data_IF_771522913843
#
_entry.id   IF_771522913843
#
_cell.length_a   1.000
_cell.length_b   1.000
_cell.length_c   1.000
_cell.angle_alpha   90.00
_cell.angle_beta   90.00
_cell.angle_gamma   90.00
#
_symmetry.space_group_name_H-M   'P 1'
#
loop_
_entity.id
_entity.type
_entity.pdbx_description
1 polymer ?
#
# COMPACT_ATOMS: atom_id res chain seq x y z
N UNK A 1 36.80 4.35 35.76
CA UNK A 1 35.90 5.21 35.70
C UNK A 1 34.58 3.96 34.91
N UNK A 2 33.44 3.90 35.39
CA UNK A 2 32.59 2.95 35.03
C UNK A 2 31.49 3.92 34.43
N UNK A 3 31.23 2.89 33.09
CA UNK A 3 30.07 3.10 31.96
C UNK A 3 28.67 3.29 33.08
N UNK A 4 28.17 4.35 32.66
CA UNK A 4 26.86 4.26 33.26
C UNK A 4 25.89 3.87 32.22
N UNK A 5 25.17 2.79 32.28
CA UNK A 5 23.93 2.51 31.44
C UNK A 5 22.73 3.28 31.53
N UNK A 6 22.12 3.42 30.14
CA UNK A 6 21.09 4.68 30.17
C UNK A 6 20.01 3.46 30.58
N UNK A 7 19.04 4.58 31.58
CA UNK A 7 17.73 4.20 31.64
C UNK A 7 16.86 3.58 31.31
N UNK A 8 16.24 2.39 31.55
CA UNK A 8 14.91 1.83 31.36
C UNK A 8 14.08 3.04 30.87
N UNK A 9 13.34 2.80 29.25
CA UNK A 9 12.06 3.26 29.13
C UNK A 9 10.97 2.81 29.76
N UNK A 10 10.28 4.09 30.65
CA UNK A 10 8.78 3.90 31.59
C UNK A 10 7.68 3.55 30.61
N UNK A 11 7.29 2.29 30.66
CA UNK A 11 5.95 1.18 30.24
C UNK A 11 4.71 1.75 29.76
N UNK A 12 4.71 3.18 30.79
CA UNK A 12 3.33 3.49 30.84
C UNK A 12 2.61 4.46 30.16
N UNK A 13 2.89 4.04 28.48
CA UNK A 13 2.27 4.87 27.20
C UNK A 13 2.03 3.80 26.32
N UNK A 14 1.43 2.69 26.45
CA UNK A 14 0.65 1.86 25.72
C UNK A 14 -0.88 1.95 25.79
N UNK A 15 -1.30 3.10 25.80
CA UNK A 15 -2.76 3.64 25.91
C UNK A 15 -3.25 2.59 24.51
N UNK A 16 -4.20 1.64 24.74
CA UNK A 16 -4.87 1.06 23.51
C UNK A 16 -5.48 2.07 22.59
N UNK A 17 -4.94 2.75 21.43
CA UNK A 17 -5.78 3.03 20.51
C UNK A 17 -6.35 2.24 19.75
N UNK A 18 -8.00 2.29 19.49
CA UNK A 18 -8.80 1.44 19.24
C UNK A 18 -8.13 1.90 17.80
N UNK A 19 -8.04 0.49 16.79
CA UNK A 19 -8.18 0.89 15.48
C UNK A 19 -9.42 1.25 14.31
N UNK A 20 -9.44 1.85 13.41
CA UNK A 20 -10.51 2.50 12.42
C UNK A 20 -11.45 1.71 12.39
N UNK A 21 -11.31 0.53 12.56
CA UNK A 21 -12.00 -0.74 12.03
C UNK A 21 -12.36 -1.84 13.54
N UNK A 22 -12.82 -1.60 14.26
CA UNK A 22 -12.68 -2.68 15.87
C UNK A 22 -14.45 -2.97 15.46
N UNK A 23 -14.75 -4.14 14.71
CA UNK A 23 -15.61 -5.53 14.06
C UNK A 23 -16.53 -5.91 16.17
N UNK A 24 -15.77 -5.76 16.45
CA UNK A 24 -15.51 -6.63 18.23
C UNK A 24 -17.55 -6.18 18.91
N UNK A 25 -18.23 -5.97 18.32
CA UNK A 25 -19.44 -5.65 18.74
C UNK A 25 -20.67 -6.47 18.56
N UNK A 26 -20.16 -7.68 17.70
CA UNK A 26 -21.70 -7.91 16.24
C UNK A 26 -22.07 -9.86 16.42
N UNK A 27 -21.71 -10.32 17.81
CA UNK A 27 -22.46 -11.18 18.11
C UNK A 27 -22.50 -11.16 19.83
N UNK A 28 -23.79 -10.98 20.22
CA UNK A 28 -24.34 -11.53 21.33
C UNK A 28 -25.88 -11.59 21.16
N UNK A 29 -26.15 -12.33 20.46
CA UNK A 29 -27.77 -12.86 20.20
C UNK A 29 -28.08 -13.87 20.10
N UNK A 30 -27.98 -15.10 19.83
CA UNK A 30 -29.09 -15.88 20.02
C UNK A 30 -28.39 -17.89 20.33
N UNK A 31 -28.46 -17.66 21.63
CA UNK A 31 -28.30 -18.99 22.46
C UNK A 31 -29.98 -19.33 22.14
N UNK A 32 -30.25 -20.41 21.77
CA UNK A 32 -31.47 -21.67 22.08
C UNK A 32 -32.50 -21.83 20.17
N UNK A 33 -31.74 -22.87 19.88
CA UNK A 33 -33.29 -24.06 19.48
C UNK A 33 -31.98 -25.19 19.38
N UNK A 34 -33.14 -26.21 19.98
CA UNK A 34 -32.45 -28.03 20.21
C UNK A 34 -32.07 -28.89 18.95
N UNK A 35 -31.57 -29.55 19.19
CA UNK A 35 -30.89 -31.12 18.62
C UNK A 35 -32.42 -31.20 17.46
N UNK A 36 -31.58 -32.14 16.58
CA UNK A 36 -31.95 -33.69 16.06
C UNK A 36 -31.02 -34.04 14.92
N UNK A 37 -30.60 -35.29 15.13
CA UNK A 37 -29.87 -35.56 13.74
C UNK A 37 -30.67 -36.15 12.63
N UNK A 38 -29.47 -35.56 11.71
CA UNK A 38 -29.94 -36.01 10.43
C UNK A 38 -28.73 -37.01 9.94
N UNK A 39 -28.83 -38.36 9.44
CA UNK A 39 -28.35 -39.37 9.13
C UNK A 39 -27.27 -39.64 7.73
N UNK A 40 -26.54 -39.92 7.77
CA UNK A 40 -25.30 -39.91 6.79
C UNK A 40 -25.97 -40.96 5.25
N UNK A 41 -25.70 -40.64 4.24
CA UNK A 41 -26.13 -41.14 3.10
C UNK A 41 -24.11 -41.14 2.79
N UNK A 42 -23.83 -42.53 1.59
CA UNK A 42 -22.64 -42.64 0.84
C UNK A 42 -23.07 -42.50 -0.02
N UNK A 43 -21.59 -42.30 -1.25
CA UNK A 43 -21.40 -41.35 -2.29
C UNK A 43 -21.96 -42.33 -3.93
N UNK A 44 -22.40 -41.69 -4.40
CA UNK A 44 -22.97 -42.58 -6.21
C UNK A 44 -21.30 -41.66 -7.03
N UNK A 45 -21.22 -43.56 -7.30
CA UNK A 45 -19.89 -43.32 -8.23
C UNK A 45 -20.43 -42.64 -9.59
N UNK A 46 -19.58 -41.93 -10.50
CA UNK A 46 -20.05 -41.56 -11.97
C UNK A 46 -18.96 -42.11 -13.11
N UNK A 47 -19.10 -42.50 -13.97
CA UNK A 47 -18.37 -43.29 -14.87
C UNK A 47 -17.43 -42.34 -15.74
N UNK A 48 -16.90 -41.89 -16.37
CA UNK A 48 -15.84 -41.79 -17.35
C UNK A 48 -17.00 -42.16 -18.92
N UNK A 49 -17.09 -40.83 -19.47
CA UNK A 49 -17.16 -40.95 -21.03
C UNK A 49 -16.62 -39.55 -21.82
N UNK A 50 -15.34 -40.08 -22.23
CA UNK A 50 -14.65 -38.83 -23.21
C UNK A 50 -15.48 -38.97 -24.52
N UNK A 51 -15.81 -37.32 -24.53
CA UNK A 51 -15.62 -36.58 -25.91
C UNK A 51 -15.75 -35.12 -26.23
N UNK A 52 -14.54 -34.49 -27.09
CA UNK A 52 -15.32 -33.64 -27.33
C UNK A 52 -14.08 -32.04 -26.97
N UNK A 53 -13.38 -32.47 -27.30
CA UNK A 53 -12.20 -30.70 -27.73
C UNK A 53 -12.21 -30.10 -28.65
N UNK A 54 -13.23 -29.52 -28.66
CA UNK A 54 -12.53 -28.31 -29.85
C UNK A 54 -14.12 -27.24 -30.24
N UNK A 55 -13.95 -26.00 -29.57
CA UNK A 55 -14.20 -24.62 -29.32
C UNK A 55 -14.49 -24.28 -28.11
N UNK A 56 -13.81 -23.46 -28.07
CA UNK A 56 -14.07 -22.07 -27.10
C UNK A 56 -12.51 -21.33 -26.46
N UNK A 57 -12.60 -20.97 -27.72
CA UNK A 57 -11.14 -19.77 -27.57
C UNK A 57 -11.92 -17.83 -28.64
N UNK A 58 -13.42 -18.12 -28.22
CA UNK A 58 -13.74 -16.94 -28.88
C UNK A 58 -14.91 -16.34 -28.21
N UNK A 59 -14.96 -17.01 -26.82
CA UNK A 59 -16.46 -16.55 -25.72
C UNK A 59 -15.55 -15.93 -24.71
N UNK A 60 -14.31 -15.57 -24.14
CA UNK A 60 -13.40 -15.49 -23.29
C UNK A 60 -13.64 -14.34 -22.92
N UNK A 61 -13.31 -13.67 -24.10
CA UNK A 61 -12.93 -11.97 -24.26
C UNK A 61 -14.17 -11.08 -24.57
N UNK A 62 -15.31 -11.58 -24.87
CA UNK A 62 -16.17 -10.98 -24.64
C UNK A 62 -17.33 -11.23 -23.56
N UNK A 63 -16.50 -11.89 -22.38
CA UNK A 63 -17.30 -12.28 -21.27
C UNK A 63 -16.51 -11.43 -20.09
N UNK A 64 -15.34 -10.63 -20.47
CA UNK A 64 -14.30 -10.34 -20.01
C UNK A 64 -15.06 -8.89 -19.87
N UNK A 65 -15.46 -8.37 -21.28
CA UNK A 65 -15.64 -6.83 -21.41
C UNK A 65 -17.18 -6.71 -20.58
N UNK A 66 -17.70 -7.38 -20.68
CA UNK A 66 -19.49 -7.36 -20.45
C UNK A 66 -19.22 -7.63 -18.51
N UNK A 67 -18.46 -8.18 -17.89
CA UNK A 67 -18.22 -8.50 -16.76
C UNK A 67 -17.64 -7.25 -16.17
N UNK A 68 -16.81 -6.44 -17.16
CA UNK A 68 -15.92 -5.09 -16.30
C UNK A 68 -17.17 -3.70 -15.87
N UNK A 69 -18.34 -4.00 -17.23
CA UNK A 69 -19.23 -3.36 -17.24
C UNK A 69 -20.48 -3.19 -16.05
N UNK A 70 -20.55 -4.14 -16.03
CA UNK A 70 -21.71 -4.50 -15.02
C UNK A 70 -21.12 -4.07 -13.63
N UNK A 71 -19.79 -4.73 -13.15
CA UNK A 71 -18.76 -4.37 -12.17
C UNK A 71 -19.06 -3.00 -11.84
N UNK A 72 -18.25 -2.01 -12.64
CA UNK A 72 -18.07 -0.94 -12.82
C UNK A 72 -20.21 0.06 -12.29
N UNK A 73 -20.98 -0.84 -13.10
CA UNK A 73 -22.07 -0.07 -12.43
C UNK A 73 -22.71 -0.56 -11.10
N UNK A 74 -22.14 -1.58 -10.89
CA UNK A 74 -22.66 -1.89 -8.76
C UNK A 74 -21.76 -0.70 -7.98
N UNK A 75 -20.46 -0.85 -8.32
CA UNK A 75 -19.59 0.22 -7.51
C UNK A 75 -20.39 1.72 -7.09
N UNK A 76 -20.74 2.25 -8.53
CA UNK A 76 -21.42 3.86 -8.96
C UNK A 76 -22.62 4.13 -8.16
N UNK A 77 -23.81 3.16 -7.70
CA UNK A 77 -24.95 3.17 -7.52
C UNK A 77 -25.60 3.74 -6.38
N UNK A 78 -24.61 3.94 -5.15
CA UNK A 78 -24.50 4.55 -3.87
C UNK A 78 -23.78 5.19 -3.55
N UNK A 79 -22.93 6.29 -4.47
CA UNK A 79 -22.34 7.31 -4.32
C UNK A 79 -22.97 8.37 -5.42
N UNK A 80 -22.91 9.82 -4.18
CA UNK A 80 -23.36 10.81 -5.15
C UNK A 80 -22.45 11.59 -6.03
N UNK A 81 -21.50 11.04 -6.34
CA UNK A 81 -19.94 11.68 -7.06
C UNK A 81 -19.86 11.07 -8.53
N UNK A 82 -19.95 11.19 -9.61
CA UNK A 82 -19.41 10.40 -10.80
C UNK A 82 -17.57 10.21 -10.96
N UNK A 83 -17.17 9.31 -10.32
CA UNK A 83 -15.61 9.37 -10.75
C UNK A 83 -15.57 9.45 -12.10
N UNK A 84 -15.03 11.07 -11.80
CA UNK A 84 -14.01 11.26 -12.74
C UNK A 84 -12.65 11.19 -12.67
N UNK A 85 -12.10 9.72 -13.53
CA UNK A 85 -10.81 9.84 -13.27
C UNK A 85 -10.29 10.54 -14.14
N UNK A 86 -9.70 11.63 -13.76
CA UNK A 86 -8.62 12.07 -14.40
C UNK A 86 -7.68 11.50 -15.11
N UNK A 87 -8.28 11.18 -16.66
CA UNK A 87 -7.63 10.04 -17.52
C UNK A 87 -6.07 11.05 -17.98
N UNK A 88 -5.86 12.49 -17.65
CA UNK A 88 -4.27 13.61 -17.25
C UNK A 88 -3.67 12.26 -16.06
N UNK A 89 -4.03 11.78 -15.57
CA UNK A 89 -3.20 11.10 -14.34
C UNK A 89 -2.13 9.83 -15.15
N UNK A 90 -3.12 9.19 -16.33
CA UNK A 90 -2.59 8.21 -17.12
C UNK A 90 -1.20 8.76 -17.95
N UNK A 91 -0.99 9.79 -18.17
CA UNK A 91 -0.44 10.78 -19.04
C UNK A 91 1.10 10.58 -18.41
N UNK A 92 1.89 10.78 -19.28
CA UNK A 92 3.44 11.31 -18.73
C UNK A 92 4.56 10.31 -18.18
N UNK A 93 4.09 8.82 -19.70
CA UNK A 93 4.57 7.81 -19.51
C UNK A 93 5.02 7.36 -21.09
N UNK A 94 4.56 7.95 -21.91
CA UNK A 94 5.13 7.79 -23.29
C UNK A 94 6.79 7.93 -23.77
N UNK A 95 7.12 7.38 -24.47
CA UNK A 95 8.70 7.40 -25.02
C UNK A 95 8.72 8.88 -25.14
N UNK A 96 8.17 10.07 -25.51
CA UNK A 96 8.12 11.01 -25.82
C UNK A 96 8.10 12.13 -24.30
N UNK A 97 7.37 11.55 -23.43
CA UNK A 97 7.42 12.28 -22.44
C UNK A 97 8.25 11.91 -21.43
N UNK A 98 9.35 10.66 -21.33
CA UNK A 98 11.10 10.20 -21.74
C UNK A 98 11.75 10.81 -22.02
N UNK A 99 11.58 11.52 -23.36
CA UNK A 99 12.34 12.20 -23.72
C UNK A 99 12.73 13.93 -23.39
N UNK A 100 10.87 14.39 -23.24
CA UNK A 100 10.98 15.93 -22.93
C UNK A 100 11.82 15.48 -21.04
N UNK A 101 11.96 14.47 -20.14
CA UNK A 101 12.10 14.67 -18.76
C UNK A 101 13.39 14.23 -18.99
N UNK A 102 14.11 13.53 -19.93
CA UNK A 102 15.72 13.22 -20.18
C UNK A 102 16.38 14.91 -20.69
N UNK A 103 15.59 15.33 -21.35
CA UNK A 103 16.43 16.51 -22.15
C UNK A 103 15.91 18.15 -21.11
N UNK A 104 14.74 17.91 -20.60
CA UNK A 104 14.71 18.67 -19.62
C UNK A 104 14.41 18.43 -18.43
N UNK A 105 15.48 18.15 -17.65
CA UNK A 105 15.28 17.10 -16.36
C UNK A 105 14.95 18.27 -15.59
N UNK A 106 13.65 17.76 -14.76
CA UNK A 106 13.15 18.99 -13.70
C UNK A 106 13.75 19.48 -12.64
N UNK A 107 14.28 20.50 -11.97
CA UNK A 107 14.73 21.05 -11.11
C UNK A 107 14.46 22.11 -10.33
N UNK A 108 14.99 21.96 -9.03
CA UNK A 108 14.09 23.01 -7.95
C UNK A 108 15.34 23.91 -7.93
N UNK A 109 14.99 25.08 -8.38
CA UNK A 109 15.43 26.24 -7.86
C UNK A 109 15.78 26.81 -6.64
N UNK A 110 17.27 26.48 -6.34
CA UNK A 110 17.86 26.81 -5.01
C UNK A 110 18.41 28.32 -5.24
N UNK A 111 17.94 29.20 -4.18
CA UNK A 111 18.99 30.64 -4.23
C UNK A 111 20.60 30.49 -4.18
N UNK A 112 20.93 29.08 -3.55
CA UNK A 112 22.43 28.36 -3.85
C UNK A 112 22.69 27.62 -2.94
N UNK A 113 23.45 26.80 -4.08
CA UNK A 113 23.87 25.56 -3.00
C UNK A 113 24.17 25.37 -1.17
N UNK A 114 25.00 25.66 -0.55
CA UNK A 114 24.75 25.86 0.50
C UNK A 114 23.40 26.46 1.33
N UNK A 115 22.46 27.00 0.67
CA UNK A 115 21.04 27.11 1.03
C UNK A 115 20.33 25.68 1.41
N UNK A 116 20.68 25.23 -0.38
CA UNK A 116 20.13 24.12 0.10
C UNK A 116 20.65 22.81 0.77
N UNK A 117 21.99 22.68 0.80
CA UNK A 117 22.50 21.94 1.72
C UNK A 117 22.07 22.12 3.02
N UNK A 118 22.11 23.60 3.62
CA UNK A 118 21.49 23.99 5.59
C UNK A 118 19.95 23.21 5.11
N UNK A 119 19.07 23.57 4.28
CA UNK A 119 17.42 23.63 4.60
C UNK A 119 17.59 21.72 4.68
N UNK A 120 18.00 20.87 3.41
CA UNK A 120 18.69 18.98 3.62
C UNK A 120 18.63 19.07 5.09
N UNK A 121 19.87 19.27 5.92
CA UNK A 121 20.15 19.01 6.84
C UNK A 121 19.30 19.70 8.32
N UNK A 122 18.44 20.68 8.08
CA UNK A 122 17.26 21.36 9.37
C UNK A 122 16.06 20.01 8.71
N UNK A 123 15.74 19.67 7.56
CA UNK A 123 14.83 18.65 7.93
C UNK A 123 15.17 17.72 7.72
N UNK A 124 16.18 16.52 7.75
CA UNK A 124 16.73 15.39 7.80
C UNK A 124 17.09 15.09 9.46
N UNK A 125 17.42 16.07 9.94
CA UNK A 125 17.57 16.06 11.29
C UNK A 125 16.89 16.71 11.70
N UNK A 126 15.40 17.16 11.40
CA UNK A 126 14.55 17.69 12.29
C UNK A 126 14.81 18.48 13.23
N UNK A 127 15.40 19.92 12.74
CA UNK A 127 16.27 20.86 13.76
C UNK A 127 15.03 21.76 13.99
N UNK A 128 14.71 22.30 15.27
CA UNK A 128 14.04 23.04 15.61
C UNK A 128 14.29 24.86 14.76
N UNK A 129 13.81 25.61 15.17
CA UNK A 129 13.73 27.04 14.43
C UNK A 129 14.91 27.52 15.11
N UNK A 130 15.08 27.79 16.60
CA UNK A 130 15.57 27.88 17.39
C UNK A 130 17.34 27.43 17.04
N UNK A 131 17.34 26.22 16.58
CA UNK A 131 18.64 25.88 16.69
C UNK A 131 19.15 26.07 15.35
N UNK A 132 18.44 25.85 13.93
CA UNK A 132 18.89 26.14 13.04
C UNK A 132 18.94 27.96 13.22
N UNK A 133 18.69 28.77 13.54
CA UNK A 133 18.92 29.77 13.58
C UNK A 133 19.90 30.27 14.59
N UNK A 134 20.57 29.60 15.98
CA UNK A 134 21.54 29.24 16.25
C UNK A 134 22.73 29.01 15.17
N UNK A 135 22.91 27.55 14.20
CA UNK A 135 23.85 27.24 13.08
C UNK A 135 24.00 28.50 12.09
N UNK A 136 22.71 29.61 11.80
CA UNK A 136 22.90 30.58 10.85
C UNK A 136 23.50 31.75 11.30
N UNK A 137 23.81 31.82 12.67
CA UNK A 137 24.71 32.50 13.43
C UNK A 137 25.82 32.99 13.72
N UNK A 138 26.23 31.03 14.34
CA UNK A 138 27.63 30.63 14.29
C UNK A 138 28.36 30.62 12.67
N UNK A 139 28.08 30.13 11.99
CA UNK A 139 28.23 30.07 10.68
C UNK A 139 28.81 31.62 9.81
N UNK A 140 27.69 32.47 9.79
CA UNK A 140 27.84 34.14 10.00
C UNK A 140 28.82 34.90 10.56
N UNK A 141 29.10 34.36 11.96
CA UNK A 141 30.20 34.72 12.80
C UNK A 141 31.72 34.85 12.19
N UNK A 142 31.57 34.00 11.29
CA UNK A 142 33.06 33.30 10.97
C UNK A 142 33.49 34.55 9.89
N UNK A 143 34.90 34.90 10.01
CA UNK A 143 35.81 35.85 9.33
C UNK A 143 35.71 35.48 7.77
N UNK A 144 35.07 35.99 7.22
CA UNK A 144 34.45 36.32 5.57
C UNK A 144 33.05 35.35 4.89
N UNK A 145 32.32 34.92 5.75
CA UNK A 145 31.35 34.22 5.91
C UNK A 145 30.42 35.39 4.76
N UNK A 146 29.94 34.58 3.91
CA UNK A 146 28.71 35.65 2.43
C UNK A 146 27.67 35.71 3.83
N UNK A 147 27.01 36.27 4.21
CA UNK A 147 25.63 36.80 4.83
C UNK A 147 24.27 36.74 4.08
N UNK A 148 24.73 35.86 2.57
CA UNK A 148 23.92 35.60 1.71
C UNK A 148 23.76 34.23 1.44
N UNK A 149 24.24 33.58 2.13
CA UNK A 149 24.19 31.92 1.66
C UNK A 149 23.36 31.03 1.94
N UNK A 150 22.97 32.13 3.38
CA UNK A 150 22.11 31.19 4.17
C UNK A 150 20.61 31.85 4.78
N UNK A 151 19.39 31.28 4.70
CA UNK A 151 18.03 32.20 4.34
C UNK A 151 18.42 32.79 5.77
N UNK A 152 17.61 34.22 6.39
CA UNK A 152 18.07 34.94 7.27
C UNK A 152 17.02 34.44 8.63
N UNK A 153 16.63 33.16 8.92
CA UNK A 153 15.98 32.71 9.73
C UNK A 153 15.90 30.90 9.04
N UNK A 154 15.58 30.28 10.29
CA UNK A 154 15.43 28.58 9.53
C UNK A 154 13.85 28.85 9.16
N UNK A 155 13.03 29.79 9.70
CA UNK A 155 11.41 29.61 9.36
C UNK A 155 11.27 30.29 8.27
N UNK A 156 12.17 31.36 7.41
CA UNK A 156 12.23 31.62 6.34
C UNK A 156 12.19 30.73 5.75
N UNK A 157 13.20 29.82 5.51
CA UNK A 157 13.92 29.04 4.92
C UNK A 157 13.16 27.77 4.81
N UNK A 158 12.03 27.25 5.73
CA UNK A 158 11.00 26.08 5.68
C UNK A 158 9.85 26.91 4.94
N UNK A 159 9.49 28.27 4.79
CA UNK A 159 8.60 28.75 4.00
C UNK A 159 8.86 29.39 2.43
N UNK A 160 10.53 29.25 2.20
CA UNK A 160 10.85 29.11 0.98
C UNK A 160 10.39 27.45 0.54
N UNK A 161 10.77 26.34 1.34
CA UNK A 161 10.51 25.04 0.68
C UNK A 161 8.75 24.96 0.52
N UNK A 162 7.94 25.44 1.20
CA UNK A 162 6.93 25.41 1.82
C UNK A 162 5.94 26.12 -0.14
N UNK A 163 6.97 26.76 -0.28
CA UNK A 163 6.58 27.74 -1.87
C UNK A 163 7.03 27.59 -2.57
N UNK A 164 8.02 26.56 -2.80
CA UNK A 164 8.87 25.52 -4.09
C UNK A 164 7.83 24.67 -4.70
N UNK A 165 8.25 25.01 -6.27
CA UNK A 165 7.88 24.06 -6.97
C UNK A 165 8.79 23.24 -6.89
N UNK A 166 8.44 21.89 -6.38
CA UNK A 166 9.34 20.33 -6.31
C UNK A 166 8.89 19.77 -7.93
N UNK A 167 9.42 18.77 -8.63
CA UNK A 167 8.77 18.23 -9.84
C UNK A 167 8.37 17.20 -9.07
N UNK A 168 6.95 16.81 -9.68
CA UNK A 168 6.33 15.77 -9.55
C UNK A 168 5.91 15.55 -7.98
N UNK A 169 5.67 16.38 -7.02
CA UNK A 169 5.12 16.60 -5.98
C UNK A 169 3.89 16.75 -5.85
N UNK A 170 3.26 17.33 -6.73
CA UNK A 170 2.34 18.54 -6.55
C UNK A 170 0.90 16.85 -6.13
N UNK A 171 0.26 17.60 -4.93
CA UNK A 171 -0.86 16.90 -4.52
C UNK A 171 -2.28 17.24 -5.27
N UNK A 172 -2.92 16.76 -5.64
CA UNK A 172 -4.72 16.45 -6.47
C UNK A 172 -5.51 16.16 -4.97
N UNK A 173 -6.45 17.02 -5.26
CA UNK A 173 -7.56 16.81 -4.33
C UNK A 173 -8.73 16.43 -5.30
N UNK A 174 -9.00 15.23 -4.69
CA UNK A 174 -10.82 14.63 -5.35
C UNK A 174 -11.83 14.50 -4.17
N UNK A 175 -13.28 14.93 -4.81
CA UNK A 175 -14.09 14.76 -3.54
C UNK A 175 -14.42 13.18 -3.57
N UNK A 176 -14.59 12.12 -2.71
CA UNK A 176 -15.07 10.86 -2.29
C UNK A 176 -15.82 10.75 -2.12
N UNK A 177 -16.35 11.20 -0.33
CA UNK A 177 -17.81 11.12 -0.86
C UNK A 177 -18.44 11.98 0.34
N UNK A 178 -19.65 11.80 0.14
CA UNK A 178 -20.13 12.86 1.51
C UNK A 178 -21.00 12.61 2.45
N UNK A 179 -20.48 12.18 3.15
CA UNK A 179 -21.34 11.53 5.07
C UNK A 179 -21.78 12.35 5.80
N UNK A 180 -23.12 12.73 6.45
CA UNK A 180 -23.61 13.68 7.60
C UNK A 180 -23.20 14.58 6.92
N UNK A 181 -23.79 15.49 5.94
CA UNK A 181 -23.44 16.83 5.48
C UNK A 181 -21.98 17.28 5.29
N UNK A 182 -21.08 16.48 5.79
CA UNK A 182 -19.76 16.29 5.24
C UNK A 182 -18.52 15.89 4.11
N UNK A 183 -17.93 16.82 3.46
CA UNK A 183 -17.79 16.11 2.47
C UNK A 183 -16.26 16.19 2.46
N UNK A 184 -15.82 14.55 2.46
CA UNK A 184 -14.61 13.67 2.60
C UNK A 184 -14.10 14.14 0.81
N UNK A 185 -12.65 14.32 1.31
CA UNK A 185 -11.90 14.58 -0.08
C UNK A 185 -10.75 13.57 0.21
N UNK A 186 -10.46 13.02 -0.82
CA UNK A 186 -9.18 12.19 -1.39
C UNK A 186 -7.77 13.02 -1.77
N UNK A 187 -6.73 12.98 -0.92
CA UNK A 187 -5.32 13.72 -1.09
C UNK A 187 -4.27 12.68 -1.52
N UNK A 188 -4.38 13.01 -2.99
CA UNK A 188 -2.83 11.90 -3.69
C UNK A 188 -2.01 12.57 -4.49
N UNK A 189 -0.94 12.22 -4.59
CA UNK A 189 0.36 12.84 -5.79
C UNK A 189 -0.25 11.06 -7.06
N UNK A 190 -0.12 11.34 -8.17
CA UNK A 190 -0.53 10.68 -9.25
C UNK A 190 0.72 10.28 -9.11
N UNK A 191 0.38 8.47 -8.79
CA UNK A 191 1.41 7.52 -8.76
C UNK A 191 2.53 7.30 -9.83
N UNK A 192 1.95 7.85 -11.13
CA UNK A 192 3.48 7.93 -12.15
C UNK A 192 4.25 9.40 -11.31
N UNK A 193 4.05 10.51 -10.43
CA UNK A 193 4.89 11.50 -10.40
C UNK A 193 5.69 11.08 -9.45
N UNK A 194 5.59 9.80 -8.31
CA UNK A 194 5.64 9.56 -7.16
C UNK A 194 6.92 8.74 -7.36
N UNK A 195 6.57 7.35 -8.41
CA UNK A 195 7.84 6.51 -9.31
C UNK A 195 8.65 7.10 -10.30
N UNK A 196 8.76 8.85 -10.91
CA UNK A 196 9.41 9.24 -11.27
C UNK A 196 10.05 9.97 -10.11
N UNK A 197 9.91 10.75 -9.14
CA UNK A 197 10.58 11.19 -7.92
C UNK A 197 11.08 10.25 -7.20
N UNK A 198 10.94 9.20 -7.29
CA UNK A 198 11.85 7.90 -6.80
C UNK A 198 13.34 8.21 -7.89
N UNK A 199 13.15 7.88 -8.98
CA UNK A 199 13.61 7.86 -9.96
C UNK A 199 14.98 9.07 -10.32
N UNK A 200 14.57 9.91 -10.03
CA UNK A 200 15.36 11.26 -10.19
C UNK A 200 15.86 11.45 -8.98
N UNK A 201 16.28 10.64 -7.73
CA UNK A 201 17.61 10.49 -6.77
C UNK A 201 18.66 9.56 -7.46
N UNK A 202 19.54 10.48 -7.14
CA UNK A 202 21.27 9.75 -7.99
C UNK A 202 21.07 8.34 -7.12
N UNK A 203 21.29 8.29 -6.25
CA UNK A 203 21.54 6.67 -5.34
C UNK A 203 20.57 5.79 -6.28
N UNK A 204 19.45 5.96 -5.61
CA UNK A 204 18.62 5.29 -7.08
C UNK A 204 19.06 4.34 -7.97
N UNK A 205 19.07 5.97 -9.12
CA UNK A 205 19.76 5.53 -10.31
C UNK A 205 20.59 4.11 -10.24
N UNK A 206 21.91 4.98 -9.63
CA UNK A 206 22.80 4.32 -9.53
C UNK A 206 22.72 2.71 -9.17
N UNK A 207 21.72 2.52 -8.01
CA UNK A 207 21.17 1.46 -7.29
C UNK A 207 20.45 0.59 -8.13
N UNK A 208 19.94 0.61 -8.99
CA UNK A 208 18.66 0.64 -9.91
C UNK A 208 19.47 -1.00 -10.87
N UNK A 209 18.42 -2.09 -10.35
CA UNK A 209 18.24 -3.32 -11.10
C UNK A 209 17.32 -3.23 -11.52
N UNK A 210 17.72 -3.93 -13.41
CA UNK A 210 16.94 -4.13 -14.24
C UNK A 210 16.24 -5.43 -14.70
N UNK A 211 16.81 -6.59 -13.65
CA UNK A 211 16.71 -8.28 -14.13
C UNK A 211 17.00 -9.05 -13.01
N UNK A 212 16.61 -9.87 -13.31
CA UNK A 212 16.64 -11.10 -12.38
C UNK A 212 18.22 -11.52 -12.05
N UNK A 213 18.22 -11.33 -11.07
CA UNK A 213 20.03 -11.91 -10.37
C UNK A 213 19.70 -13.18 -9.65
N UNK A 214 20.24 -14.72 -10.17
CA UNK A 214 20.64 -15.93 -9.49
C UNK A 214 22.36 -15.19 -9.44
N UNK A 215 22.08 -15.40 -8.00
CA UNK A 215 23.52 -15.16 -7.32
C UNK A 215 24.11 -16.51 -7.21
N UNK A 216 23.72 -17.56 -6.55
CA UNK A 216 24.10 -18.78 -6.09
C UNK A 216 23.50 -20.24 -6.32
N UNK A 217 24.20 -21.45 -6.36
CA UNK A 217 23.62 -22.38 -6.68
C UNK A 217 22.63 -22.70 -4.99
N UNK A 218 22.59 -22.30 -4.12
CA UNK A 218 22.31 -22.05 -2.54
C UNK A 218 21.49 -21.18 -2.94
N UNK A 219 20.06 -21.83 -2.49
CA UNK A 219 18.55 -20.50 -2.48
C UNK A 219 19.13 -20.22 -1.21
N UNK A 220 19.31 -18.95 -1.14
CA UNK A 220 19.13 -17.63 -0.55
C UNK A 220 17.87 -16.81 -0.36
N UNK A 221 17.44 -16.31 0.80
CA UNK A 221 16.28 -15.55 0.96
C UNK A 221 17.13 -14.03 0.75
N UNK A 222 17.23 -13.29 -0.03
CA UNK A 222 17.90 -12.17 -0.05
C UNK A 222 16.71 -10.99 -0.65
N UNK A 223 17.28 -10.06 -1.72
CA UNK A 223 16.75 -8.96 -2.48
C UNK A 223 15.92 -9.26 -3.20
N UNK A 224 14.58 -8.20 -3.65
CA UNK A 224 13.51 -8.97 -4.05
C UNK A 224 14.01 -9.10 -5.68
N UNK A 225 14.39 -8.74 -5.86
CA UNK A 225 15.14 -9.69 -7.71
C UNK A 225 16.17 -10.66 -7.62
N UNK A 226 15.96 -11.33 -6.60
CA UNK A 226 16.64 -12.45 -6.30
C UNK A 226 15.59 -13.53 -6.41
N UNK A 227 14.34 -13.21 -6.03
CA UNK A 227 13.13 -13.96 -5.73
C UNK A 227 12.63 -14.77 -6.80
N UNK A 228 12.03 -15.85 -6.59
CA UNK A 228 11.51 -16.68 -7.81
C UNK A 228 9.90 -15.79 -8.14
N UNK A 229 9.44 -15.01 -7.51
CA UNK A 229 8.57 -14.17 -7.85
C UNK A 229 9.03 -13.33 -9.03
N UNK A 230 10.21 -12.60 -8.81
CA UNK A 230 10.98 -11.49 -9.90
C UNK A 230 11.17 -12.51 -11.32
N UNK A 231 11.88 -13.59 -11.32
CA UNK A 231 11.88 -14.94 -12.06
C UNK A 231 10.94 -15.44 -12.98
N UNK A 232 9.87 -15.46 -12.24
CA UNK A 232 8.39 -16.15 -13.26
C UNK A 232 7.96 -14.48 -13.30
N UNK A 233 7.65 -13.73 -12.92
CA UNK A 233 7.20 -12.07 -13.23
C UNK A 233 7.95 -11.61 -15.00
N UNK A 234 9.16 -11.67 -14.30
CA UNK A 234 9.77 -11.09 -15.86
C UNK A 234 9.62 -11.61 -17.02
N UNK A 235 9.17 -13.06 -16.55
CA UNK A 235 9.22 -13.95 -17.96
C UNK A 235 7.48 -13.54 -18.70
N UNK A 236 6.42 -13.15 -17.91
CA UNK A 236 4.91 -12.86 -18.45
C UNK A 236 5.27 -11.16 -18.86
N UNK A 237 5.93 -10.44 -18.94
CA UNK A 237 6.28 -9.08 -19.07
C UNK A 237 6.57 -9.46 -20.90
N UNK A 238 6.28 -8.21 -21.91
CA UNK A 238 7.05 -7.94 -23.31
C UNK A 238 8.60 -8.15 -23.15
N UNK A 239 8.95 -9.23 -24.14
CA UNK A 239 10.51 -9.27 -24.16
C UNK A 239 11.57 -8.04 -23.96
N UNK A 240 11.04 -7.04 -24.24
CA UNK A 240 12.20 -5.58 -24.42
C UNK A 240 11.70 -4.70 -23.22
N UNK A 241 10.82 -5.05 -22.43
CA UNK A 241 10.89 -4.56 -21.01
C UNK A 241 11.64 -5.16 -19.79
N UNK A 242 11.39 -4.02 -18.78
CA UNK A 242 11.81 -4.25 -17.76
C UNK A 242 10.98 -4.17 -16.86
N UNK A 243 11.05 -5.03 -15.96
CA UNK A 243 9.87 -5.14 -14.78
C UNK A 243 10.06 -4.03 -13.71
N UNK A 244 9.03 -3.32 -13.30
CA UNK A 244 8.92 -2.02 -12.67
C UNK A 244 8.25 -2.56 -11.28
N UNK A 245 8.58 -3.10 -10.29
CA UNK A 245 8.52 -3.67 -9.18
C UNK A 245 8.20 -2.56 -8.07
N UNK A 246 6.54 -2.65 -7.68
CA UNK A 246 6.29 -1.50 -6.81
C UNK A 246 6.07 -2.12 -5.85
N UNK A 247 6.38 -1.49 -4.62
CA UNK A 247 6.31 -2.11 -3.43
C UNK A 247 5.29 -1.20 -2.65
N UNK A 248 3.99 -1.10 -1.76
CA UNK A 248 3.34 -0.30 -1.05
C UNK A 248 2.52 -0.37 0.55
N UNK A 249 3.32 0.77 0.90
CA UNK A 249 3.18 0.48 2.45
C UNK A 249 2.10 1.53 2.69
N UNK A 250 0.81 1.00 3.55
CA UNK A 250 -0.23 1.94 4.17
C UNK A 250 -0.57 1.58 5.94
N UNK A 251 -0.06 2.82 6.50
CA UNK A 251 -0.31 2.55 7.61
C UNK A 251 -0.82 3.80 8.45
N UNK A 252 -1.87 3.69 9.53
CA UNK A 252 -2.53 4.80 10.32
C UNK A 252 -1.44 5.42 11.10
N UNK A 253 -1.32 6.55 11.44
CA UNK A 253 0.09 6.90 12.13
C UNK A 253 -0.85 8.12 12.91
N UNK A 254 -0.22 8.28 14.39
CA UNK A 254 -0.60 9.41 15.05
C UNK A 254 0.28 10.92 14.73
N UNK A 255 -0.29 11.84 14.56
CA UNK A 255 0.70 13.19 14.49
C UNK A 255 0.56 14.23 15.59
N UNK A 256 0.01 13.68 16.56
CA UNK A 256 -0.15 14.42 17.81
C UNK A 256 0.42 13.65 19.07
N UNK A 257 1.41 13.96 20.57
CA UNK A 257 1.64 13.58 21.29
C UNK A 257 0.30 13.54 22.19
N UNK A 258 -0.54 13.72 21.80
CA UNK A 258 -2.13 13.32 22.50
C UNK A 258 -2.87 12.24 22.10
N UNK A 259 -2.68 11.94 20.68
CA UNK A 259 -3.31 10.38 20.01
C UNK A 259 -4.62 11.12 19.42
N UNK A 260 -5.10 12.25 19.16
CA UNK A 260 -6.37 13.32 18.96
C UNK A 260 -6.23 13.29 17.47
N UNK A 261 -4.96 13.22 16.74
CA UNK A 261 -4.46 13.49 15.21
C UNK A 261 -3.92 12.54 14.85
N UNK A 262 -4.78 11.47 13.84
CA UNK A 262 -3.93 10.79 13.53
C UNK A 262 -4.11 10.97 11.89
N UNK A 263 -3.31 10.31 10.97
CA UNK A 263 -3.53 10.36 9.33
C UNK A 263 -3.51 9.13 8.91
N UNK A 264 -3.51 8.83 7.79
CA UNK A 264 -3.74 7.25 7.15
C UNK A 264 -2.64 7.42 6.05
N UNK A 265 -1.14 7.48 5.67
CA UNK A 265 -0.84 7.81 4.53
C UNK A 265 -0.44 6.53 3.60
N UNK A 266 -0.28 6.70 2.32
CA UNK A 266 0.01 5.12 1.30
C UNK A 266 1.45 6.11 1.06
N UNK A 267 2.39 5.13 0.97
CA UNK A 267 3.86 4.61 0.55
C UNK A 267 4.11 4.18 -0.25
N UNK A 268 4.72 4.84 -1.78
CA UNK A 268 5.11 3.47 -2.51
C UNK A 268 7.35 3.72 -2.35
N UNK A 269 7.68 2.23 -2.96
CA UNK A 269 9.10 2.28 -3.32
C UNK A 269 9.05 1.29 -4.03
N UNK A 270 10.64 0.88 -4.40
CA UNK A 270 10.58 0.24 -5.47
C UNK A 270 11.28 -1.54 -5.53
N UNK A 271 11.03 -1.83 -5.90
CA UNK A 271 11.85 -3.61 -5.29
C UNK A 271 13.08 -3.78 -6.00
N UNK A 272 12.85 -3.07 -7.33
CA UNK A 272 14.59 -2.63 -8.15
C UNK A 272 15.65 -2.32 -7.59
N UNK A 273 15.56 -2.07 -6.04
CA UNK A 273 16.78 -1.34 -5.47
C UNK A 273 16.66 -2.20 -4.68
N UNK A 274 18.27 -2.15 -4.11
CA UNK A 274 18.65 -3.13 -2.68
C UNK A 274 18.38 -2.53 -1.63
N UNK A 275 17.87 -3.53 -0.66
CA UNK A 275 17.46 -3.58 0.68
C UNK A 275 17.85 -2.32 1.84
N UNK A 276 19.53 -2.45 1.68
CA UNK A 276 19.86 -1.65 2.17
C UNK A 276 19.92 0.42 1.53
N UNK A 277 19.59 0.44 0.43
CA UNK A 277 19.14 1.34 0.18
C UNK A 277 17.60 2.22 0.12
N UNK A 278 16.93 0.80 -0.34
CA UNK A 278 15.01 0.67 0.42
C UNK A 278 14.95 1.47 1.51
N UNK A 279 16.03 0.79 2.44
CA UNK A 279 15.90 1.52 4.01
C UNK A 279 15.75 2.54 3.82
N UNK A 280 16.52 3.61 3.35
CA UNK A 280 16.69 5.15 3.92
C UNK A 280 15.60 5.89 3.59
N UNK A 281 15.27 7.17 4.06
CA UNK A 281 13.97 7.85 4.68
C UNK A 281 13.53 8.01 2.45
N UNK A 282 14.28 8.68 2.31
CA UNK A 282 14.21 9.41 0.69
C UNK A 282 13.61 8.41 -0.40
N UNK A 283 13.81 7.11 0.03
CA UNK A 283 13.60 5.86 -1.03
C UNK A 283 12.10 5.74 -0.90
N UNK A 284 10.99 6.23 -0.15
CA UNK A 284 9.89 6.18 0.00
C UNK A 284 9.39 7.37 -0.20
N UNK A 285 8.01 7.01 -1.08
CA UNK A 285 7.25 8.61 -1.65
C UNK A 285 5.84 8.57 -1.19
N UNK A 286 5.31 9.55 -0.60
CA UNK A 286 4.35 9.46 -0.03
C UNK A 286 2.81 9.69 -1.29
N UNK A 287 2.32 8.75 -1.54
CA UNK A 287 1.09 9.21 -2.75
C UNK A 287 0.26 9.43 -2.37
N UNK A 288 -0.51 9.31 -1.20
CA UNK A 288 -1.63 9.69 -0.58
C UNK A 288 -2.20 9.51 1.00
N UNK A 289 -3.48 10.35 0.94
CA UNK A 289 -3.97 10.01 2.04
C UNK A 289 -5.20 9.49 2.48
N UNK A 290 -5.37 8.25 2.87
CA UNK A 290 -6.59 7.95 3.24
C UNK A 290 -7.52 8.59 3.91
N UNK A 291 -8.75 9.15 3.52
CA UNK A 291 -9.96 9.99 4.22
C UNK A 291 -10.22 9.25 5.53
N UNK A 292 -10.32 9.89 6.66
CA UNK A 292 -10.92 9.16 7.78
C UNK A 292 -12.07 9.34 8.06
N UNK A 293 -13.42 9.14 7.92
CA UNK A 293 -14.89 9.31 7.59
C UNK A 293 -14.90 9.23 9.37
N UNK A 294 -16.10 9.77 9.94
CA UNK A 294 -16.03 10.33 11.27
C UNK A 294 -17.91 10.21 11.37
N UNK A 295 -17.99 9.31 12.06
CA UNK A 295 -19.27 9.42 12.81
C UNK A 295 -19.51 10.18 13.78
N UNK A 296 -20.53 10.55 13.36
CA UNK A 296 -21.36 11.26 14.98
C UNK A 296 -21.38 10.79 15.90
N UNK A 297 -21.82 9.71 16.03
CA UNK A 297 -22.33 8.39 17.23
C UNK A 297 -21.57 7.53 17.25
N UNK A 298 -21.67 6.40 18.40
CA UNK A 298 -21.16 5.18 18.25
C UNK A 298 -22.20 4.42 17.54
N UNK A 299 -23.42 4.55 17.76
CA UNK A 299 -24.85 3.40 17.05
C UNK A 299 -24.45 3.98 15.34
N UNK A 300 -24.07 4.85 15.38
CA UNK A 300 -23.75 5.40 13.87
C UNK A 300 -22.35 4.75 12.84
N UNK A 301 -21.71 4.86 14.29
CA UNK A 301 -19.76 4.24 14.04
C UNK A 301 -20.09 2.39 13.68
N UNK A 302 -20.97 2.01 14.50
CA UNK A 302 -21.12 0.46 14.58
C UNK A 302 -22.39 0.32 13.45
N UNK A 303 -22.81 0.63 12.82
CA UNK A 303 -23.56 0.58 12.05
C UNK A 303 -23.49 -0.37 10.69
N UNK A 304 -23.74 -1.13 9.95
CA UNK A 304 -23.37 -2.06 8.62
C UNK A 304 -23.27 -1.40 7.48
N UNK A 305 -23.83 -0.26 7.06
CA UNK A 305 -24.27 0.86 6.31
C UNK A 305 -22.76 1.65 6.21
N UNK A 306 -22.61 2.13 7.62
CA UNK A 306 -21.19 3.14 7.59
C UNK A 306 -19.82 1.86 7.56
N UNK A 307 -19.84 1.06 8.04
CA UNK A 307 -18.98 -0.17 7.81
C UNK A 307 -18.51 -0.41 6.29
N UNK A 308 -19.50 -0.62 5.88
CA UNK A 308 -19.60 -0.44 4.69
C UNK A 308 -19.05 0.64 3.22
N UNK A 309 -19.86 1.71 3.97
CA UNK A 309 -19.00 2.95 3.06
C UNK A 309 -17.34 2.96 3.52
N UNK A 310 -17.16 2.98 4.39
CA UNK A 310 -15.55 2.82 4.74
C UNK A 310 -15.12 1.79 4.04
N UNK A 311 -14.96 0.62 3.86
CA UNK A 311 -14.64 -0.04 3.04
C UNK A 311 -14.82 0.25 1.23
N UNK A 312 -15.77 0.87 0.69
CA UNK A 312 -16.15 1.23 -0.22
C UNK A 312 -15.20 2.56 -0.71
N UNK A 313 -15.12 3.51 0.25
CA UNK A 313 -14.18 4.55 0.15
C UNK A 313 -12.73 4.12 0.02
N UNK A 314 -12.58 3.08 0.67
CA UNK A 314 -10.86 2.78 0.94
C UNK A 314 -10.75 2.33 -0.64
N UNK A 315 -11.05 1.68 -0.98
CA UNK A 315 -11.28 0.73 -2.66
C UNK A 315 -11.62 1.52 -3.80
N UNK A 316 -12.34 2.71 -3.75
CA UNK A 316 -11.92 4.20 -4.25
C UNK A 316 -10.64 4.79 -3.96
N UNK A 317 -10.49 5.08 -3.23
CA UNK A 317 -8.88 5.88 -3.09
C UNK A 317 -8.37 4.70 -3.70
N UNK A 318 -7.96 3.34 -3.62
CA UNK A 318 -7.25 2.77 -4.62
C UNK A 318 -7.02 2.88 -5.47
N UNK A 319 -8.57 2.97 -6.31
CA UNK A 319 -8.77 2.58 -7.89
C UNK A 319 -8.32 3.87 -8.30
N UNK A 320 -8.30 5.29 -7.78
CA UNK A 320 -7.85 6.18 -8.25
C UNK A 320 -6.42 6.34 -8.30
N UNK A 321 -6.12 5.87 -7.22
CA UNK A 321 -4.00 6.18 -7.05
C UNK A 321 -3.74 4.77 -8.00
N UNK A 322 -3.74 3.77 -8.24
CA UNK A 322 -3.70 2.84 -9.27
C UNK A 322 -3.99 2.54 -9.93
N UNK A 323 -4.95 2.96 -10.77
CA UNK A 323 -5.45 3.21 -12.21
C UNK A 323 -4.43 3.68 -13.34
N UNK A 324 -3.41 4.41 -12.54
CA UNK A 324 -2.65 4.68 -13.68
C UNK A 324 -1.67 3.80 -14.25
N UNK A 325 -1.33 2.66 -13.36
CA UNK A 325 -0.77 1.95 -13.29
C UNK A 325 -1.75 0.13 -13.98
N UNK A 326 -2.55 0.17 -13.83
CA UNK A 326 -3.37 -1.03 -14.30
C UNK A 326 -2.71 -1.98 -15.46
N UNK A 327 -2.50 -2.93 -15.65
CA UNK A 327 -2.46 -3.35 -16.39
C UNK A 327 -1.74 -2.72 -17.97
N UNK A 328 -0.87 -1.91 -17.43
CA UNK A 328 -0.30 -1.10 -18.41
C UNK A 328 1.00 -2.37 -19.05
N UNK A 329 1.38 -2.23 -19.94
CA UNK A 329 2.69 -2.82 -20.47
C UNK A 329 3.87 -1.91 -20.75
N UNK A 330 3.48 -0.99 -21.92
CA UNK A 330 4.56 -0.04 -21.57
C UNK A 330 4.61 1.36 -21.66
N UNK A 331 5.60 1.85 -19.97
CA UNK A 331 5.68 2.70 -19.54
C UNK A 331 7.40 3.18 -19.68
N UNK A 332 7.64 4.57 -19.99
CA UNK A 332 9.18 4.63 -20.26
C UNK A 332 9.52 6.00 -19.40
N UNK A 333 10.65 5.45 -18.54
CA UNK A 333 10.91 6.21 -17.79
C UNK A 333 12.62 6.49 -18.39
N UNK A 334 13.03 7.61 -17.45
CA UNK A 334 14.47 8.07 -17.40
C UNK A 334 15.52 6.80 -16.53
N UNK A 335 16.18 6.59 -16.46
CA UNK A 335 17.15 5.49 -15.17
C UNK A 335 18.78 5.09 -16.27
N UNK A 336 19.38 5.71 -15.38
CA UNK A 336 20.87 5.62 -15.56
C UNK A 336 21.14 7.07 -16.60
N UNK A 337 20.35 8.06 -17.08
CA UNK A 337 20.39 8.77 -18.32
C UNK A 337 20.16 8.30 -19.29
N UNK A 338 19.24 6.88 -19.03
CA UNK A 338 18.92 6.69 -20.52
C UNK A 338 17.01 6.07 -20.37
N UNK A 339 16.88 5.68 -21.48
CA UNK A 339 14.90 5.88 -21.46
C UNK A 339 14.66 3.95 -21.75
N UNK A 340 14.03 3.65 -20.64
CA UNK A 340 13.84 2.05 -20.79
C UNK A 340 12.49 2.09 -20.88
N UNK A 341 11.83 1.35 -21.80
CA UNK A 341 10.33 0.56 -21.56
C UNK A 341 10.02 -0.10 -20.59
N UNK A 342 9.37 0.02 -19.53
CA UNK A 342 9.02 -0.98 -18.06
C UNK A 342 7.62 -1.57 -18.08
N UNK A 343 7.33 -2.63 -17.87
CA UNK A 343 6.05 -3.19 -16.97
C UNK A 343 6.11 -3.20 -15.51
N UNK A 344 5.16 -1.94 -15.18
CA UNK A 344 4.79 -1.91 -13.88
C UNK A 344 3.73 -3.18 -13.04
N UNK A 345 4.62 -3.77 -12.03
CA UNK A 345 3.82 -4.80 -11.32
C UNK A 345 3.86 -4.71 -9.91
N UNK A 346 2.76 -4.70 -9.02
CA UNK A 346 2.94 -4.65 -7.74
C UNK A 346 3.34 -5.58 -7.22
N UNK A 347 4.18 -6.10 -6.29
CA UNK A 347 4.95 -7.40 -6.35
C UNK A 347 4.58 -7.18 -4.32
N UNK A 348 4.22 -6.13 -3.96
CA UNK A 348 4.36 -6.56 -2.05
C UNK A 348 3.23 -4.84 -1.41
N UNK A 349 2.31 -5.90 -0.70
CA UNK A 349 1.65 -4.80 -0.07
C UNK A 349 2.13 -5.03 1.67
N UNK A 350 2.62 -4.02 1.92
CA UNK A 350 3.11 -4.00 3.76
C UNK A 350 2.07 -3.90 4.26
N UNK A 351 1.51 -4.07 5.26
CA UNK A 351 0.33 -4.24 6.43
C UNK A 351 1.04 -4.82 7.39
N UNK A 352 -0.18 -4.21 8.51
CA UNK A 352 -0.78 -4.80 9.57
C UNK A 352 -1.40 -5.84 9.57
N UNK A 353 -2.32 -6.51 10.56
CA UNK A 353 -2.84 -7.69 10.48
C UNK A 353 -4.39 -6.54 10.01
N UNK A 354 -4.72 -5.39 10.77
CA UNK A 354 -5.78 -4.56 10.38
C UNK A 354 -5.98 -4.15 8.79
N UNK A 355 -5.00 -3.31 8.80
CA UNK A 355 -4.62 -2.89 6.96
C UNK A 355 -4.34 -4.15 6.11
N UNK A 356 -4.01 -5.25 6.38
CA UNK A 356 -4.03 -6.88 6.17
C UNK A 356 -5.19 -6.93 5.57
N UNK A 357 -6.48 -7.15 6.59
CA UNK A 357 -7.71 -7.04 6.32
C UNK A 357 -8.80 -5.95 5.30
N UNK A 358 -7.65 -4.96 5.29
CA UNK A 358 -8.62 -3.74 4.67
C UNK A 358 -8.53 -4.16 3.27
N UNK A 359 -7.19 -4.35 2.80
CA UNK A 359 -6.75 -3.85 1.70
C UNK A 359 -6.76 -5.67 0.57
N UNK A 360 -6.98 -6.78 1.84
CA UNK A 360 -7.83 -8.25 1.42
C UNK A 360 -9.05 -8.04 0.96
N UNK A 361 -10.08 -7.30 1.88
CA UNK A 361 -11.17 -7.12 1.68
C UNK A 361 -12.05 -8.37 2.78
N UNK A 362 -10.84 -9.42 3.92
CA UNK A 362 -11.41 -10.35 4.98
C UNK A 362 -11.75 -9.57 5.78
N UNK A 363 -12.87 -10.27 6.85
CA UNK A 363 -13.28 -9.88 8.19
C UNK A 363 -11.52 -9.76 9.25
N UNK A 364 -11.72 -8.47 9.85
CA UNK A 364 -11.09 -8.55 10.82
C UNK A 364 -11.73 -9.22 12.00
N UNK A 365 -10.67 -9.65 13.35
CA UNK A 365 -9.84 -10.79 13.67
C UNK A 365 -10.03 -11.93 14.28
N UNK A 366 -9.53 -12.33 15.29
CA UNK A 366 -9.74 -13.43 16.40
C UNK A 366 -11.13 -13.59 16.68
N UNK A 367 -12.27 -13.29 16.33
CA UNK A 367 -13.23 -13.77 16.22
C UNK A 367 -14.06 -13.70 15.29
N UNK A 368 -13.61 -14.18 14.14
CA UNK A 368 -14.24 -14.33 12.55
C UNK A 368 -14.20 -16.03 12.66
N UNK A 369 -14.65 -16.14 11.54
CA UNK A 369 -14.67 -17.85 11.45
C UNK A 369 -13.42 -18.19 10.52
N UNK A 370 -13.06 -17.45 9.86
CA UNK A 370 -11.89 -17.98 9.10
C UNK A 370 -10.82 -16.20 9.05
N UNK A 371 -10.27 -16.53 9.88
CA UNK A 371 -9.48 -15.00 10.07
C UNK A 371 -8.35 -14.58 9.62
N UNK A 372 -7.30 -16.01 8.61
CA UNK A 372 -6.77 -15.47 7.98
C UNK A 372 -6.66 -14.76 6.45
N UNK A 373 -5.87 -13.29 6.24
CA UNK A 373 -6.27 -13.07 4.80
C UNK A 373 -5.54 -13.29 3.75
N UNK A 374 -4.98 -15.00 4.27
CA UNK A 374 -3.87 -15.27 3.26
C UNK A 374 -5.02 -16.47 2.53
N UNK A 375 -5.12 -17.68 3.66
CA UNK A 375 -6.25 -18.57 3.59
C UNK A 375 -7.60 -18.85 4.11
N UNK A 376 -8.07 -19.74 3.79
CA UNK A 376 -9.46 -20.16 4.90
C UNK A 376 -9.42 -21.38 5.57
N UNK A 377 -8.25 -21.06 6.28
CA UNK A 377 -8.14 -22.03 7.84
C UNK A 377 -9.29 -21.85 8.79
N UNK A 378 -10.17 -22.44 9.09
CA UNK A 378 -10.60 -21.94 9.82
C UNK A 378 -10.47 -21.53 11.75
N UNK A 379 -10.98 -20.64 12.49
CA UNK A 379 -10.34 -20.15 13.95
C UNK A 379 -10.05 -21.22 14.99
N UNK A 380 -10.65 -22.33 14.80
CA UNK A 380 -10.53 -23.47 15.74
C UNK A 380 -9.11 -24.46 15.72
N UNK A 381 -8.56 -24.11 14.15
CA UNK A 381 -7.77 -24.94 13.54
C UNK A 381 -6.49 -24.22 13.37
N UNK A 382 -6.36 -22.81 13.89
CA UNK A 382 -5.02 -22.05 13.47
C UNK A 382 -4.00 -22.67 14.65
N UNK A 383 -4.08 -23.15 15.23
CA UNK A 383 -2.88 -23.81 16.26
C UNK A 383 -2.76 -25.38 15.30
N UNK A 384 -3.32 -25.69 14.62
CA UNK A 384 -2.99 -27.10 14.16
C UNK A 384 -2.17 -27.37 12.87
N UNK A 385 -1.09 -27.93 13.36
CA UNK A 385 0.23 -27.72 12.64
C UNK A 385 0.22 -28.67 11.66
N UNK A 386 -0.64 -30.05 11.81
CA UNK A 386 -0.85 -31.23 10.97
C UNK A 386 -1.80 -31.08 9.83
N UNK A 387 -2.24 -30.05 9.98
CA UNK A 387 -3.37 -29.71 8.34
C UNK A 387 -1.83 -29.40 7.22
N UNK A 388 -2.21 -30.26 6.52
CA UNK A 388 -1.77 -30.02 4.84
C UNK A 388 -2.20 -29.75 3.79
N UNK A 389 -3.47 -29.50 3.99
CA UNK A 389 -4.29 -29.16 2.68
C UNK A 389 -5.15 -27.67 2.92
N UNK A 390 -4.44 -26.83 3.57
CA UNK A 390 -5.08 -25.47 3.73
C UNK A 390 -5.44 -24.63 1.78
N UNK A 391 -6.43 -24.22 1.92
CA UNK A 391 -6.84 -23.75 0.36
C UNK A 391 -5.99 -21.96 1.03
N UNK A 392 -5.83 -21.56 -0.48
CA UNK A 392 -5.68 -20.31 0.10
C UNK A 392 -6.34 -19.75 -0.68
N UNK A 393 -6.37 -18.16 -0.37
CA UNK A 393 -7.29 -17.20 -1.33
C UNK A 393 -6.52 -17.02 -2.32
N UNK A 394 -7.68 -16.70 -3.41
CA UNK A 394 -7.25 -16.09 -4.58
C UNK A 394 -8.61 -15.11 -5.25
N UNK A 395 -8.36 -14.10 -6.04
CA UNK A 395 -9.22 -13.75 -6.53
C UNK A 395 -10.81 -14.28 -6.89
N UNK A 396 -10.30 -15.09 -7.93
CA UNK A 396 -11.02 -16.04 -8.34
C UNK A 396 -12.15 -16.86 -7.62
N UNK A 397 -11.28 -17.72 -6.75
CA UNK A 397 -11.96 -18.20 -5.78
C UNK A 397 -12.69 -17.26 -4.68
N UNK A 398 -12.21 -15.83 -4.43
CA UNK A 398 -13.18 -15.29 -3.38
C UNK A 398 -14.41 -14.53 -4.36
N UNK A 399 -14.24 -14.39 -5.64
CA UNK A 399 -15.69 -13.68 -6.40
C UNK A 399 -16.72 -14.70 -6.35
N UNK A 400 -16.32 -16.23 -6.71
CA UNK A 400 -17.07 -17.11 -6.79
C UNK A 400 -17.69 -17.68 -5.19
N UNK A 401 -16.82 -17.51 -4.16
CA UNK A 401 -17.65 -17.51 -2.95
C UNK A 401 -18.55 -16.45 -2.39
N UNK A 402 -18.14 -14.68 -2.74
CA UNK A 402 -19.44 -14.11 -2.67
C UNK A 402 -20.46 -14.07 -3.85
N UNK A 403 -20.46 -14.64 -4.67
CA UNK A 403 -21.49 -15.30 -6.01
C UNK A 403 -22.29 -16.45 -5.53
N UNK A 404 -21.90 -17.19 -4.31
CA UNK A 404 -22.44 -18.58 -4.11
C UNK A 404 -23.12 -17.82 -2.76
N UNK A 405 -23.18 -16.59 -2.10
CA UNK A 405 -23.66 -15.81 -0.74
C UNK A 405 -23.20 -16.79 0.13
N UNK A 406 -21.62 -17.01 0.03
CA UNK A 406 -20.78 -17.63 1.04
C UNK A 406 -19.95 -16.77 1.78
N UNK A 407 -19.98 -15.16 1.03
CA UNK A 407 -19.09 -14.57 1.80
C UNK A 407 -18.74 -14.26 3.53
N UNK A 408 -19.81 -14.32 4.02
CA UNK A 408 -19.91 -14.53 5.96
C UNK A 408 -19.51 -15.79 6.29
N UNK A 409 -18.97 -17.14 5.45
CA UNK A 409 -18.88 -18.08 5.84
C UNK A 409 -17.55 -18.23 5.50
N UNK A 410 -16.66 -17.21 4.76
CA UNK A 410 -15.37 -17.21 4.28
C UNK A 410 -14.78 -16.22 5.16
N UNK A 411 -15.63 -15.37 5.87
CA UNK A 411 -14.98 -14.21 6.32
C UNK A 411 -14.64 -13.13 5.72
N UNK A 412 -14.85 -13.18 4.42
CA UNK A 412 -14.67 -11.74 3.28
C UNK A 412 -16.07 -10.89 3.72
N UNK A 413 -15.86 -9.62 3.14
CA UNK A 413 -16.71 -8.60 2.66
C UNK A 413 -16.65 -8.74 1.24
N UNK A 414 -18.32 -8.59 1.22
CA UNK A 414 -18.77 -8.78 -0.24
C UNK A 414 -18.75 -7.20 -1.34
N UNK A 415 -18.20 -6.65 -0.85
CA UNK A 415 -17.44 -4.94 -1.61
C UNK A 415 -16.66 -5.74 -2.61
N UNK A 416 -16.71 -5.07 -3.78
CA UNK A 416 -15.63 -5.16 -5.02
C UNK A 416 -14.00 -4.89 -4.40
N UNK A 417 -13.41 -5.54 -4.62
CA UNK A 417 -11.81 -5.36 -4.04
C UNK A 417 -11.18 -4.75 -5.50
N UNK A 418 -11.09 -3.66 -5.65
CA UNK A 418 -10.41 -3.42 -7.18
C UNK A 418 -8.92 -3.92 -7.69
N UNK A 419 -8.07 -4.69 -6.60
CA UNK A 419 -6.98 -5.29 -7.07
C UNK A 419 -7.50 -6.60 -7.53
N UNK A 420 -8.50 -7.11 -7.36
CA UNK A 420 -8.74 -8.00 -8.55
C UNK A 420 -8.90 -7.43 -9.99
N UNK A 421 -8.88 -6.02 -10.35
CA UNK A 421 -8.76 -5.87 -11.64
C UNK A 421 -6.72 -6.22 -12.23
N UNK A 422 -6.27 -6.27 -11.60
CA UNK A 422 -4.79 -6.05 -11.67
C UNK A 422 -4.72 -8.03 -12.80
N UNK A 423 -4.02 -8.13 -13.90
CA UNK A 423 -3.63 -9.57 -14.22
C UNK A 423 -2.50 -9.66 -13.73
N UNK A 424 -2.69 -11.37 -13.44
CA UNK A 424 -1.30 -11.83 -13.16
C UNK A 424 -1.25 -11.31 -11.46
N UNK A 425 -1.98 -10.92 -10.36
CA UNK A 425 -1.85 -10.45 -9.49
C UNK A 425 -2.58 -11.08 -8.26
N UNK A 426 -2.43 -11.55 -7.13
CA UNK A 426 -2.75 -12.20 -6.22
C UNK A 426 -2.55 -11.47 -5.03
N UNK A 427 -3.64 -10.44 -4.32
CA UNK A 427 -4.24 -9.72 -3.39
C UNK A 427 -3.84 -10.39 -1.74
N UNK A 428 -4.03 -11.33 -1.98
CA UNK A 428 -3.82 -12.29 -1.30
C UNK A 428 -2.43 -12.88 -0.79
N UNK A 429 -2.00 -13.01 -1.39
CA UNK A 429 -0.38 -13.46 -1.78
C UNK A 429 0.61 -12.23 -1.23
N UNK A 430 0.46 -11.38 -2.25
CA UNK A 430 1.11 -10.10 -2.23
C UNK A 430 1.05 -9.45 -1.09
N UNK A 431 0.14 -9.55 0.13
CA UNK A 431 0.00 -8.75 1.12
C UNK A 431 1.03 -9.20 2.42
N UNK A 432 1.84 -8.76 2.42
CA UNK A 432 2.76 -9.06 3.62
C UNK A 432 2.72 -8.66 5.18
N UNK A 433 2.73 -9.49 6.39
CA UNK A 433 2.91 -8.49 7.31
C UNK A 433 4.00 -7.91 7.44
N UNK A 434 3.92 -7.07 8.62
CA UNK A 434 4.98 -5.95 8.73
C UNK A 434 5.92 -7.21 9.86
N UNK A 435 6.82 -6.69 9.75
CA UNK A 435 7.74 -7.46 10.66
C UNK A 435 7.72 -6.99 12.44
N UNK A 436 8.20 -5.90 12.31
CA UNK A 436 7.48 -4.82 13.44
C UNK A 436 6.62 -5.26 14.38
N UNK A 437 5.10 -5.19 13.62
CA UNK A 437 4.00 -5.57 14.46
C UNK A 437 3.85 -7.54 14.64
N UNK A 438 4.41 -8.24 13.53
CA UNK A 438 4.66 -9.76 13.68
C UNK A 438 5.42 -10.53 14.42
N UNK A 439 6.95 -9.54 14.56
CA UNK A 439 7.90 -10.27 14.63
C UNK A 439 8.33 -9.35 16.03
N UNK A 440 8.28 -8.31 16.12
CA UNK A 440 9.20 -7.67 17.00
C UNK A 440 8.24 -7.38 18.61
N UNK A 441 7.16 -6.97 17.75
CA UNK A 441 6.01 -6.50 18.69
C UNK A 441 4.73 -7.61 19.43
N UNK A 442 5.15 -8.48 18.00
CA UNK A 442 4.07 -9.65 18.67
C UNK A 442 4.94 -11.16 18.87
N UNK A 443 5.43 -12.01 18.25
CA UNK A 443 5.94 -13.12 18.49
C UNK A 443 7.08 -13.07 19.34
N UNK A 444 8.06 -12.08 19.12
CA UNK A 444 8.81 -11.99 19.93
C UNK A 444 9.20 -11.55 21.29
N UNK A 445 7.88 -10.43 21.85
CA UNK A 445 7.28 -10.11 23.01
C UNK A 445 7.03 -11.46 24.06
N UNK A 446 5.99 -11.99 23.38
CA UNK A 446 5.46 -13.02 23.60
C UNK A 446 6.15 -13.98 24.35
N UNK A 447 7.54 -14.72 23.40
CA UNK A 447 8.50 -15.61 23.55
C UNK A 447 9.15 -14.68 24.59
N UNK A 448 9.62 -13.54 24.96
CA UNK A 448 10.03 -13.17 25.95
C UNK A 448 9.10 -13.10 27.74
N UNK A 449 8.01 -12.88 27.51
CA UNK A 449 6.89 -12.58 28.86
C UNK A 449 6.76 -14.33 29.09
N UNK A 450 7.03 -15.26 28.35
CA UNK A 450 7.37 -16.65 28.53
C UNK A 450 8.38 -17.45 28.94
N UNK A 451 9.37 -16.90 28.74
CA UNK A 451 10.84 -17.31 29.20
C UNK A 451 11.13 -16.46 30.53
#
# INVERSE_FOLDING_TARGET
MPYEEPGLWDDDLLTDEPSLWDDDDLLTENQNKENDPVTLEQPIETQETDEESKKSNETNEEIDEEIDEEIDEEIDDNLTFPLIIDLEDSHGTTFDDAIEDKMHPPTTEWPNDTYREFMEIVTEYQLSNSCGDRLIKLFNSTKNADKNLFPKTTKEGRKFLDNSEFPYMKFKTVPITNFQDTDYHFYYQPIINGIKTLLLQSDINEGFVFRYQNNTSVKTYGEQFESNWWDITEKTIPIDNYLLSIIIYADATTCDHLGKTSEHPIYISLGNIPSWLRNKPHTKVLVGYLPKLKAKDNTTKNSKSFCKLQRQVFQRCLRILMSPILNKEDMYFVVKNEIYPYTPKISVILADMAEAGSFTATYLPSTSKRPCCYCTIENDDLNNMALSNVILRTPEKMQEIINMNQAHEFSIHEEFNFFWRFKDFNIYESTVPDRMHMLDLGITKYLLEFT
#
